data_IF_987194678920
#
_entry.id   IF_987194678920
#
_cell.length_a   1.000
_cell.length_b   1.000
_cell.length_c   1.000
_cell.angle_alpha   90.00
_cell.angle_beta   90.00
_cell.angle_gamma   90.00
#
_symmetry.space_group_name_H-M   'P 1'
#
loop_
_entity.id
_entity.type
_entity.pdbx_description
1 polymer ?
#
# COMPACT_ATOMS: atom_id res chain seq x y z
N UNK A 1 11.11 10.13 16.37
CA UNK A 1 10.09 11.40 16.06
C UNK A 1 11.22 11.73 15.13
N UNK A 2 10.70 12.74 14.12
CA UNK A 2 11.16 13.40 13.34
C UNK A 2 11.00 15.03 13.27
N UNK A 3 12.04 15.85 12.19
CA UNK A 3 11.52 17.57 12.56
C UNK A 3 10.07 18.03 11.84
N UNK A 4 9.44 17.19 11.17
CA UNK A 4 8.42 17.40 10.78
C UNK A 4 7.02 16.98 12.05
N UNK A 5 7.26 16.30 12.55
CA UNK A 5 6.53 15.74 13.93
C UNK A 5 6.93 16.58 15.20
N UNK A 6 7.95 17.16 15.44
CA UNK A 6 8.67 18.34 16.04
C UNK A 6 8.47 19.59 15.43
N UNK A 7 7.92 19.85 14.60
CA UNK A 7 7.56 20.87 13.93
C UNK A 7 5.77 20.82 14.54
N UNK A 8 5.20 20.11 14.23
CA UNK A 8 3.73 20.08 14.48
C UNK A 8 3.71 20.01 15.85
N UNK A 9 4.03 19.54 16.80
CA UNK A 9 3.99 19.39 18.32
C UNK A 9 4.16 20.49 18.89
N UNK A 10 5.62 21.35 18.24
CA UNK A 10 5.54 23.14 18.89
C UNK A 10 4.56 23.47 18.26
N UNK A 11 3.45 23.54 17.78
CA UNK A 11 2.69 24.69 17.64
C UNK A 11 3.19 25.43 16.55
N UNK A 12 3.92 25.89 15.72
CA UNK A 12 4.93 26.32 14.96
C UNK A 12 3.74 26.02 13.68
N UNK A 13 3.69 24.94 13.15
CA UNK A 13 2.60 25.14 11.61
C UNK A 13 1.32 25.45 11.70
N UNK A 14 0.93 26.32 11.36
CA UNK A 14 -0.35 27.05 11.05
C UNK A 14 -0.96 26.83 9.58
N UNK A 15 -2.27 27.05 9.22
CA UNK A 15 -2.21 26.97 7.75
C UNK A 15 -2.11 28.61 7.36
N UNK A 16 -1.44 28.69 6.34
CA UNK A 16 -0.34 29.15 5.40
C UNK A 16 0.45 30.10 6.33
N UNK A 17 1.26 29.30 6.33
CA UNK A 17 2.72 29.64 7.43
C UNK A 17 3.44 30.65 5.91
N UNK A 18 4.01 31.68 6.02
CA UNK A 18 4.90 32.08 4.92
C UNK A 18 6.11 32.21 5.21
N UNK A 19 6.38 32.47 6.51
CA UNK A 19 7.77 33.12 7.22
C UNK A 19 8.05 32.31 8.56
N UNK A 20 9.03 32.07 8.99
CA UNK A 20 9.33 31.52 10.20
C UNK A 20 9.90 33.51 10.71
N UNK A 21 9.29 32.82 12.99
CA UNK A 21 10.14 34.27 13.19
C UNK A 21 10.60 33.54 14.74
N UNK A 22 11.41 34.75 14.80
CA UNK A 22 12.23 34.01 16.43
C UNK A 22 11.32 33.12 17.66
N UNK A 23 9.99 33.80 17.54
CA UNK A 23 8.85 33.04 18.32
C UNK A 23 9.16 31.66 17.85
N UNK A 24 8.99 31.09 16.63
CA UNK A 24 9.11 29.76 16.35
C UNK A 24 10.58 28.80 16.71
N UNK A 25 11.68 29.79 16.30
CA UNK A 25 12.44 29.04 16.83
C UNK A 25 13.03 28.63 18.71
N UNK A 26 12.37 29.35 19.20
CA UNK A 26 11.58 29.48 20.93
C UNK A 26 11.06 28.55 21.54
N UNK A 27 9.53 28.08 20.34
CA UNK A 27 9.23 27.02 20.54
C UNK A 27 9.24 25.73 20.03
N UNK A 28 10.18 25.91 18.86
CA UNK A 28 10.86 25.17 18.64
C UNK A 28 11.97 24.14 19.53
N UNK A 29 12.87 25.25 20.12
CA UNK A 29 13.79 24.36 21.21
C UNK A 29 12.91 23.88 22.74
N UNK A 30 11.90 25.03 23.10
CA UNK A 30 11.32 24.45 24.10
C UNK A 30 10.56 23.03 24.06
N UNK A 31 9.89 23.23 23.04
CA UNK A 31 8.78 21.38 22.56
C UNK A 31 10.40 20.29 22.76
N UNK A 32 11.41 20.35 22.38
CA UNK A 32 12.23 19.96 22.30
C UNK A 32 12.35 18.99 23.21
N UNK A 33 12.73 20.25 24.73
CA UNK A 33 13.56 19.94 25.61
C UNK A 33 11.82 19.37 26.53
N UNK A 34 10.82 19.53 26.04
CA UNK A 34 9.24 18.25 26.92
C UNK A 34 9.77 17.28 25.77
N UNK A 35 9.66 17.18 25.04
CA UNK A 35 9.91 15.82 24.07
C UNK A 35 10.80 14.90 24.89
N UNK A 36 11.99 15.75 25.13
CA UNK A 36 13.42 14.74 25.56
C UNK A 36 13.31 14.28 27.09
N UNK A 37 12.52 15.48 27.95
CA UNK A 37 11.66 14.62 29.46
C UNK A 37 11.16 13.68 29.29
N UNK A 38 10.04 13.48 28.35
CA UNK A 38 9.27 12.44 28.65
C UNK A 38 9.38 11.18 27.67
N UNK A 39 10.67 11.47 26.70
CA UNK A 39 11.25 10.06 26.18
C UNK A 39 12.81 10.13 25.69
N UNK A 40 13.65 9.37 26.17
CA UNK A 40 14.85 8.80 26.40
C UNK A 40 15.38 8.35 24.91
N UNK A 41 14.59 8.22 23.83
CA UNK A 41 14.92 7.79 22.65
C UNK A 41 14.21 8.82 21.37
N UNK A 42 14.52 10.10 21.95
CA UNK A 42 14.11 11.23 20.93
C UNK A 42 16.10 11.90 20.68
N UNK A 43 15.99 11.72 19.58
CA UNK A 43 17.26 12.07 18.89
C UNK A 43 18.05 13.45 19.49
N UNK A 44 18.93 13.76 19.50
CA UNK A 44 20.01 14.48 20.36
C UNK A 44 19.75 15.66 19.81
N UNK A 45 20.25 15.50 18.35
CA UNK A 45 20.24 16.56 17.33
C UNK A 45 18.90 17.09 16.67
N UNK A 46 18.03 16.71 17.19
CA UNK A 46 16.20 16.78 16.68
C UNK A 46 16.10 18.27 16.78
N UNK A 47 16.20 18.69 17.66
CA UNK A 47 15.82 20.21 18.11
C UNK A 47 16.97 21.33 17.71
N UNK A 48 18.18 20.71 17.60
CA UNK A 48 19.03 21.59 16.68
C UNK A 48 18.56 21.66 15.24
N UNK A 49 18.42 20.17 14.84
CA UNK A 49 18.09 20.25 13.25
C UNK A 49 16.67 21.00 12.78
N UNK A 50 15.49 20.88 13.48
CA UNK A 50 14.75 21.99 13.32
C UNK A 50 15.12 23.50 13.34
N UNK A 51 15.98 23.78 14.33
CA UNK A 51 16.49 25.34 14.62
C UNK A 51 16.76 25.36 13.21
N UNK A 52 18.13 24.84 12.62
CA UNK A 52 18.73 25.08 11.50
C UNK A 52 17.54 24.96 10.16
N UNK A 53 16.76 23.93 10.61
CA UNK A 53 16.14 23.81 9.10
C UNK A 53 15.08 25.23 9.18
N UNK A 54 14.88 25.67 9.89
CA UNK A 54 14.07 26.79 10.37
C UNK A 54 14.60 28.46 10.03
N UNK A 55 15.79 28.28 10.06
CA UNK A 55 16.85 29.28 9.97
C UNK A 55 17.28 29.43 8.24
N UNK A 56 17.91 28.45 8.26
CA UNK A 56 18.77 28.35 6.46
C UNK A 56 18.09 27.64 5.71
N UNK A 57 17.26 26.83 5.82
CA UNK A 57 16.16 26.17 5.16
C UNK A 57 14.82 26.34 4.94
N UNK A 58 14.46 27.72 5.65
CA UNK A 58 12.94 28.05 5.60
C UNK A 58 12.21 27.92 4.38
N UNK A 59 12.24 27.74 3.43
CA UNK A 59 11.19 27.77 1.93
C UNK A 59 11.60 26.20 2.04
N UNK A 60 12.40 25.48 2.47
CA UNK A 60 12.18 23.99 1.77
C UNK A 60 11.20 23.03 3.08
N UNK A 61 11.60 23.85 4.38
CA UNK A 61 10.42 23.50 5.32
C UNK A 61 9.26 23.70 4.95
N UNK A 62 8.75 24.96 5.00
CA UNK A 62 7.74 25.80 4.49
C UNK A 62 6.92 24.81 2.89
N UNK A 63 7.85 24.45 2.20
CA UNK A 63 7.02 23.82 0.94
C UNK A 63 6.43 22.09 1.34
N UNK A 64 7.66 21.49 2.46
CA UNK A 64 6.82 20.41 2.79
C UNK A 64 5.77 20.65 3.84
N UNK A 65 5.68 21.51 4.64
CA UNK A 65 4.77 21.70 5.24
C UNK A 65 3.62 22.00 4.35
N UNK A 66 3.62 22.91 3.58
CA UNK A 66 2.53 22.66 2.67
C UNK A 66 2.20 22.23 1.43
N UNK A 67 2.85 20.63 1.48
CA UNK A 67 2.55 19.50 0.52
C UNK A 67 2.09 18.57 1.05
N UNK A 68 0.72 18.46 0.94
CA UNK A 68 -0.15 17.19 1.94
C UNK A 68 0.61 16.21 2.00
N UNK A 69 0.99 15.60 0.39
CA UNK A 69 2.04 14.20 0.48
C UNK A 69 3.24 13.88 1.64
N UNK A 70 3.88 14.87 1.16
CA UNK A 70 4.96 15.06 1.99
C UNK A 70 4.66 15.25 3.68
N UNK A 71 3.91 15.68 4.02
CA UNK A 71 3.35 16.51 4.97
C UNK A 71 3.05 15.53 5.98
N UNK A 72 1.70 14.87 5.13
CA UNK A 72 1.28 13.46 6.08
C UNK A 72 2.37 12.08 6.06
N UNK A 73 2.91 12.15 4.71
CA UNK A 73 4.29 11.32 5.43
C UNK A 73 4.46 11.33 6.37
N UNK A 74 5.59 12.49 6.12
CA UNK A 74 6.68 12.82 7.92
C UNK A 74 6.17 12.78 9.04
N UNK A 75 4.83 13.39 9.63
CA UNK A 75 3.97 13.76 10.34
C UNK A 75 3.38 12.56 10.89
N UNK A 76 3.41 11.68 10.28
CA UNK A 76 2.66 9.95 10.08
C UNK A 76 0.99 10.29 10.51
N UNK A 77 0.71 11.76 10.19
CA UNK A 77 -1.15 11.87 9.84
C UNK A 77 -1.50 11.70 8.25
N UNK A 78 -2.99 11.43 8.40
CA UNK A 78 -3.68 12.12 7.42
C UNK A 78 -4.48 12.99 7.43
N UNK A 79 -3.83 14.30 7.17
CA UNK A 79 -4.67 15.09 6.97
C UNK A 79 -5.23 15.83 5.79
N UNK A 80 -6.92 15.90 5.69
CA UNK A 80 -7.63 16.26 4.36
C UNK A 80 -6.76 17.63 3.71
N UNK A 81 -7.36 17.36 2.37
CA UNK A 81 -6.73 18.67 1.30
C UNK A 81 -6.66 19.94 1.68
N UNK A 82 -8.28 20.39 2.58
CA UNK A 82 -8.78 21.93 2.94
C UNK A 82 -7.58 22.43 4.16
N UNK A 83 -6.94 21.20 4.71
CA UNK A 83 -5.95 21.64 5.45
C UNK A 83 -4.53 22.22 4.65
N UNK A 84 -4.27 22.10 3.37
CA UNK A 84 -3.18 22.33 2.48
C UNK A 84 -3.56 23.41 1.56
N UNK A 85 -3.10 24.33 1.11
CA UNK A 85 -3.38 25.67 0.35
C UNK A 85 -3.06 25.75 -0.48
N UNK A 86 -3.79 26.21 -1.52
CA UNK A 86 -3.28 26.03 -3.26
C UNK A 86 -3.22 27.58 -3.77
N UNK A 87 -3.27 28.29 -3.16
CA UNK A 87 -3.60 29.46 -3.38
C UNK A 87 -1.82 30.33 -3.20
N UNK A 88 -1.23 30.17 -2.20
CA UNK A 88 0.00 30.62 -2.49
C UNK A 88 1.21 29.43 -2.54
N UNK A 89 1.71 29.14 -3.65
CA UNK A 89 2.34 27.93 -4.06
C UNK A 89 4.11 28.77 -3.78
N UNK A 90 4.57 28.34 -2.26
CA UNK A 90 5.34 28.13 -1.81
C UNK A 90 6.22 27.72 -3.06
N UNK A 91 7.32 28.37 -3.43
CA UNK A 91 8.47 28.23 -4.59
C UNK A 91 9.64 27.67 -4.08
N UNK A 92 9.93 25.86 -4.38
CA UNK A 92 11.35 25.87 -4.04
C UNK A 92 11.78 24.78 -4.99
N UNK A 93 12.91 24.88 -5.53
CA UNK A 93 13.35 24.46 -6.62
C UNK A 93 13.26 22.51 -6.44
N UNK A 94 12.80 21.39 -7.19
CA UNK A 94 12.70 20.06 -6.81
C UNK A 94 14.48 19.64 -6.28
N UNK A 95 15.13 20.25 -6.28
CA UNK A 95 17.07 19.56 -6.35
C UNK A 95 16.65 20.40 -4.42
N UNK A 96 16.54 21.46 -4.31
CA UNK A 96 16.54 22.31 -2.99
C UNK A 96 15.84 21.46 -1.60
N UNK A 97 14.40 20.53 -2.31
CA UNK A 97 13.85 20.14 -1.80
C UNK A 97 13.97 18.85 -1.39
N UNK A 98 14.91 18.23 -2.56
CA UNK A 98 15.34 16.86 -2.51
C UNK A 98 16.96 16.68 -1.37
N UNK A 99 17.87 17.86 -1.51
CA UNK A 99 18.72 18.13 -0.69
C UNK A 99 18.22 18.48 0.98
N UNK A 100 17.04 18.65 0.78
CA UNK A 100 16.63 19.10 2.45
C UNK A 100 16.09 18.08 2.94
N UNK A 101 15.03 16.94 2.61
CA UNK A 101 14.97 15.80 2.36
C UNK A 101 16.02 14.72 2.97
N UNK A 102 17.14 14.72 1.77
CA UNK A 102 18.32 14.12 2.34
C UNK A 102 19.06 14.50 3.47
N UNK A 103 19.31 15.91 3.98
CA UNK A 103 19.62 16.33 4.75
C UNK A 103 19.34 16.04 6.53
N UNK A 104 18.04 15.84 6.53
CA UNK A 104 17.21 16.26 7.45
C UNK A 104 16.51 14.84 7.92
N UNK A 105 15.78 14.57 6.61
CA UNK A 105 14.50 13.23 6.88
C UNK A 105 14.82 11.82 5.95
N UNK A 106 16.11 12.15 5.66
CA UNK A 106 16.73 10.88 4.87
C UNK A 106 16.05 9.25 5.82
N UNK A 107 16.91 9.58 6.84
CA UNK A 107 16.80 8.50 7.50
C UNK A 107 15.57 7.89 8.48
N UNK A 108 14.95 8.83 8.21
CA UNK A 108 13.34 8.80 8.26
C UNK A 108 12.62 8.31 7.81
N UNK A 109 12.84 8.92 6.49
CA UNK A 109 12.21 8.37 5.28
C UNK A 109 12.68 6.75 4.92
N UNK A 110 13.92 7.02 5.00
CA UNK A 110 14.05 4.46 5.01
C UNK A 110 13.46 4.48 5.94
N UNK A 111 13.37 4.67 7.30
CA UNK A 111 12.87 3.73 8.13
C UNK A 111 11.01 3.95 7.93
N UNK A 112 10.53 4.89 7.76
CA UNK A 112 9.14 5.09 7.23
C UNK A 112 8.46 3.42 6.19
N UNK A 113 9.62 3.01 5.17
CA UNK A 113 9.62 3.08 3.85
C UNK A 113 9.93 1.12 4.30
N UNK A 114 10.64 0.87 4.88
CA UNK A 114 11.30 -0.29 5.44
C UNK A 114 10.06 -0.52 6.51
N UNK A 115 9.08 -0.20 6.76
CA UNK A 115 7.90 -0.40 7.70
C UNK A 115 6.86 -0.90 7.37
N UNK A 116 6.62 -0.13 6.16
CA UNK A 116 5.57 -0.19 5.03
C UNK A 116 5.81 -1.67 4.28
N UNK A 117 7.33 -1.31 3.40
CA UNK A 117 7.52 -2.79 3.17
C UNK A 117 7.57 -4.25 3.76
N UNK A 118 7.91 -3.68 5.18
CA UNK A 118 7.57 -4.85 5.73
C UNK A 118 6.64 -5.46 6.44
N UNK A 119 5.17 -3.91 6.56
CA UNK A 119 4.04 -4.76 6.75
C UNK A 119 2.86 -4.51 5.51
N UNK A 120 3.28 -5.42 4.15
CA UNK A 120 2.60 -4.86 2.82
C UNK A 120 1.72 -3.73 2.64
N UNK A 121 2.26 -2.77 3.27
CA UNK A 121 1.42 -1.03 3.07
C UNK A 121 1.91 -0.66 1.72
N UNK A 122 1.65 -1.44 0.91
CA UNK A 122 2.55 -0.36 -0.53
C UNK A 122 1.54 0.62 -1.27
N UNK A 123 0.11 0.62 -0.85
CA UNK A 123 0.02 1.72 -0.72
C UNK A 123 0.27 2.84 -0.62
N UNK A 124 0.61 2.64 0.52
CA UNK A 124 0.95 3.90 1.49
C UNK A 124 2.61 4.56 1.09
N UNK A 125 3.05 3.58 0.24
CA UNK A 125 4.25 3.60 -0.49
C UNK A 125 3.65 4.42 -1.55
N UNK A 126 3.11 3.91 -2.44
CA UNK A 126 2.37 4.54 -4.34
C UNK A 126 2.20 5.98 -3.58
N UNK A 127 1.15 6.07 -2.83
CA UNK A 127 0.93 7.86 -2.46
C UNK A 127 1.93 8.55 -2.63
N UNK A 128 2.82 8.18 -2.00
CA UNK A 128 4.20 9.30 -2.42
C UNK A 128 5.42 9.36 -3.35
N UNK A 129 4.56 8.02 -4.04
CA UNK A 129 5.31 8.53 -5.78
C UNK A 129 4.79 9.29 -6.18
N UNK A 130 3.79 9.77 -5.84
CA UNK A 130 3.46 10.92 -6.51
C UNK A 130 3.91 12.35 -6.07
N UNK A 131 5.07 12.53 -5.35
CA UNK A 131 5.67 13.36 -5.20
C UNK A 131 7.14 12.94 -5.33
N UNK A 132 7.73 12.05 -6.13
CA UNK A 132 8.86 11.10 -5.97
C UNK A 132 9.73 12.00 -6.68
N UNK A 133 9.84 12.87 -7.20
CA UNK A 133 10.98 14.00 -7.84
C UNK A 133 11.38 14.64 -6.74
N UNK A 134 11.09 15.15 -5.25
CA UNK A 134 11.51 15.26 -4.35
C UNK A 134 12.23 14.37 -3.41
N UNK A 135 12.13 12.72 -3.73
CA UNK A 135 12.73 12.11 -2.69
C UNK A 135 14.17 11.85 -2.91
N UNK A 136 15.22 11.47 -2.65
CA UNK A 136 16.54 11.54 -2.43
C UNK A 136 16.95 10.07 -3.25
N UNK A 137 17.48 10.01 -4.37
CA UNK A 137 17.98 8.76 -4.87
C UNK A 137 18.39 7.69 -4.01
N UNK A 138 18.84 8.31 -3.62
CA UNK A 138 19.68 7.16 -2.15
C UNK A 138 18.74 6.16 -1.26
N UNK A 139 17.64 7.06 -1.20
CA UNK A 139 16.08 6.88 -0.42
C UNK A 139 15.33 5.54 -1.64
N UNK A 140 15.48 5.96 -2.97
CA UNK A 140 14.74 5.31 -3.94
C UNK A 140 15.84 4.01 -4.27
N UNK A 141 17.20 3.50 -3.99
CA UNK A 141 17.62 2.88 -4.71
C UNK A 141 17.38 1.76 -3.12
N UNK A 142 17.64 1.84 -1.99
CA UNK A 142 17.43 1.48 -1.15
C UNK A 142 15.99 0.55 -1.03
N UNK A 143 14.77 1.60 -1.69
CA UNK A 143 13.62 0.75 -1.56
C UNK A 143 13.64 -0.24 -2.66
N UNK A 144 14.28 0.42 -3.80
CA UNK A 144 14.31 -0.91 -4.71
C UNK A 144 14.83 -1.91 -4.60
N UNK A 145 15.88 -2.04 -3.85
CA UNK A 145 16.73 -2.91 -3.33
C UNK A 145 15.82 -3.66 -2.69
N UNK A 146 14.96 -3.19 -1.53
CA UNK A 146 14.06 -3.64 -0.65
C UNK A 146 12.84 -4.75 -1.17
N UNK A 147 12.26 -3.68 -2.45
CA UNK A 147 11.58 -4.70 -3.36
C UNK A 147 11.50 -5.71 -4.32
N UNK A 148 12.59 -5.69 -4.65
CA UNK A 148 13.98 -7.14 -5.08
C UNK A 148 14.09 -8.17 -4.01
N UNK A 149 14.57 -7.76 -2.88
CA UNK A 149 14.80 -8.79 -1.69
C UNK A 149 13.06 -9.53 -2.03
N UNK A 150 11.85 -8.99 -1.82
CA UNK A 150 10.84 -9.19 -1.46
C UNK A 150 10.14 -10.30 -2.98
N UNK A 151 10.76 -10.24 -3.89
CA UNK A 151 10.92 -10.88 -4.71
C UNK A 151 11.75 -12.08 -4.33
N UNK A 152 13.18 -11.64 -4.32
CA UNK A 152 13.97 -13.04 -3.86
C UNK A 152 13.06 -13.76 -2.90
N UNK A 153 12.37 -13.63 -1.48
CA UNK A 153 12.12 -14.12 -0.79
C UNK A 153 11.22 -15.11 -1.34
N UNK A 154 9.80 -14.54 -2.12
CA UNK A 154 8.55 -15.17 -2.66
C UNK A 154 9.30 -16.41 -3.71
N UNK A 155 10.61 -15.78 -4.43
CA UNK A 155 10.59 -17.08 -5.33
C UNK A 155 11.64 -18.36 -4.20
N UNK A 156 11.95 -18.08 -3.51
CA UNK A 156 12.94 -18.99 -2.14
C UNK A 156 11.93 -19.92 -1.32
N UNK A 157 10.70 -18.90 -1.28
CA UNK A 157 9.38 -19.16 -0.21
C UNK A 157 8.59 -20.31 -1.19
N UNK A 158 8.70 -20.28 -2.80
CA UNK A 158 7.66 -20.69 -2.91
C UNK A 158 8.50 -22.34 -3.27
N UNK A 159 9.86 -22.18 -3.13
CA UNK A 159 10.32 -23.40 -3.60
C UNK A 159 10.54 -24.26 -2.60
N UNK A 160 10.24 -23.74 -1.09
CA UNK A 160 10.59 -24.24 0.27
C UNK A 160 9.84 -25.86 0.20
N UNK A 161 10.15 -26.23 1.34
CA UNK A 161 9.32 -27.17 1.99
C UNK A 161 8.02 -26.98 3.01
N UNK A 162 7.50 -25.68 2.62
CA UNK A 162 6.11 -25.34 3.38
C UNK A 162 5.32 -26.25 2.70
N UNK A 163 3.82 -25.98 3.68
CA UNK A 163 2.62 -26.84 3.18
C UNK A 163 2.48 -25.90 2.58
N UNK A 164 1.69 -26.41 0.86
CA UNK A 164 0.70 -25.66 0.27
C UNK A 164 -0.11 -24.62 0.72
N UNK A 165 -0.43 -24.71 2.06
CA UNK A 165 -1.42 -23.93 2.43
C UNK A 165 -0.81 -22.45 3.34
N UNK A 166 0.50 -23.16 3.78
CA UNK A 166 1.31 -21.99 4.32
C UNK A 166 1.63 -20.74 3.65
N UNK A 167 2.22 -21.34 2.34
CA UNK A 167 2.98 -20.38 1.19
C UNK A 167 1.79 -19.27 0.81
N UNK A 168 0.33 -19.59 0.66
CA UNK A 168 -0.43 -18.98 0.63
C UNK A 168 -0.59 -17.20 1.66
N UNK A 169 -0.49 -17.82 3.04
CA UNK A 169 -0.25 -16.80 3.93
C UNK A 169 1.06 -16.00 3.74
N UNK A 170 2.17 -16.78 3.70
CA UNK A 170 3.73 -16.50 3.74
C UNK A 170 3.89 -14.92 2.78
N UNK A 171 3.46 -15.57 1.31
CA UNK A 171 3.51 -14.54 0.74
C UNK A 171 2.26 -14.00 -0.07
N UNK A 172 1.35 -14.06 0.93
CA UNK A 172 0.62 -13.13 0.86
C UNK A 172 0.50 -11.92 0.04
N UNK A 173 1.71 -11.00 -0.11
CA UNK A 173 1.62 -9.90 -0.90
C UNK A 173 1.21 -9.92 -2.29
N UNK A 174 1.94 -11.48 -2.77
CA UNK A 174 1.93 -11.40 -4.02
C UNK A 174 0.45 -11.36 -4.52
N UNK A 175 -0.73 -11.09 -3.83
CA UNK A 175 -2.37 -10.69 -3.97
C UNK A 175 -2.94 -9.69 -4.68
N UNK A 176 -1.63 -8.65 -3.84
CA UNK A 176 -1.97 -7.02 -3.79
C UNK A 176 -1.87 -6.24 -5.04
N UNK A 177 -2.48 -6.28 -5.49
CA UNK A 177 -2.49 -5.22 -6.54
C UNK A 177 -0.96 -3.86 -6.50
N UNK A 178 -1.49 -3.59 -5.15
CA UNK A 178 -0.29 -2.03 -4.76
C UNK A 178 0.98 -2.70 -4.95
N UNK A 179 1.22 -3.94 -4.24
CA UNK A 179 2.64 -4.53 -4.62
C UNK A 179 3.12 -4.27 -5.88
N UNK A 180 2.29 -5.06 -7.33
CA UNK A 180 2.84 -4.86 -8.15
C UNK A 180 2.82 -3.49 -9.09
N UNK A 181 2.17 -2.24 -8.51
CA UNK A 181 2.34 -1.23 -8.72
C UNK A 181 3.34 -0.33 -8.58
N UNK A 182 3.82 -0.77 -7.37
CA UNK A 182 5.14 -0.85 -6.58
C UNK A 182 6.59 -1.03 -7.31
N UNK A 183 6.21 -2.02 -7.39
CA UNK A 183 7.75 -3.04 -8.65
C UNK A 183 7.69 -1.88 -9.82
N UNK A 184 6.66 -1.83 -10.80
CA UNK A 184 6.53 -1.07 -11.81
C UNK A 184 7.26 -0.07 -11.95
N UNK A 185 7.41 0.65 -10.62
CA UNK A 185 7.99 2.14 -10.21
C UNK A 185 9.67 2.23 -10.41
N UNK A 186 10.30 1.00 -10.07
CA UNK A 186 11.34 0.34 -10.21
C UNK A 186 11.62 -0.42 -11.28
N UNK A 187 10.51 -0.59 -12.40
CA UNK A 187 10.84 -1.67 -13.35
C UNK A 187 12.22 -1.87 -14.58
N UNK A 188 12.79 -3.11 -14.31
CA UNK A 188 13.69 -3.24 -14.78
C UNK A 188 13.55 -4.92 -15.61
N UNK A 189 15.23 -5.10 -16.26
CA UNK A 189 14.81 -6.40 -17.41
C UNK A 189 15.30 -7.61 -15.81
N UNK A 190 15.77 -7.53 -15.12
CA UNK A 190 16.32 -8.12 -13.77
C UNK A 190 14.45 -8.66 -12.73
N UNK A 191 13.94 -7.28 -12.90
CA UNK A 191 12.91 -7.39 -12.15
C UNK A 191 11.52 -8.12 -12.94
N UNK A 192 11.67 -8.36 -14.09
CA UNK A 192 11.18 -8.85 -15.17
C UNK A 192 11.29 -9.88 -15.12
N UNK A 193 12.25 -10.64 -14.96
CA UNK A 193 12.70 -11.92 -14.62
C UNK A 193 12.18 -12.51 -13.14
N UNK A 194 12.89 -11.59 -12.12
CA UNK A 194 11.85 -12.42 -10.85
C UNK A 194 10.21 -12.10 -11.23
N UNK A 195 9.92 -11.53 -11.16
CA UNK A 195 8.14 -11.82 -12.04
C UNK A 195 8.01 -12.66 -12.27
N UNK A 196 8.66 -13.13 -13.46
CA UNK A 196 8.45 -14.15 -14.21
C UNK A 196 8.65 -15.31 -13.59
N UNK A 197 9.54 -15.79 -12.42
CA UNK A 197 10.03 -16.93 -12.14
C UNK A 197 9.66 -16.74 -10.71
N UNK A 198 8.60 -15.70 -9.94
CA UNK A 198 7.83 -16.28 -9.03
C UNK A 198 6.44 -16.49 -9.71
N UNK A 199 6.11 -16.12 -10.72
CA UNK A 199 4.84 -16.54 -11.55
C UNK A 199 4.82 -18.18 -11.59
N UNK A 200 6.11 -18.51 -12.45
CA UNK A 200 6.32 -19.82 -12.83
C UNK A 200 6.03 -20.65 -11.69
N UNK A 201 6.73 -20.07 -10.75
CA UNK A 201 6.61 -21.21 -9.69
C UNK A 201 5.07 -21.62 -8.91
N UNK A 202 4.19 -20.23 -8.78
CA UNK A 202 3.27 -20.32 -8.47
C UNK A 202 2.08 -21.43 -9.15
N UNK A 203 2.42 -20.78 -10.56
CA UNK A 203 2.05 -21.20 -11.27
C UNK A 203 1.78 -22.73 -11.26
N UNK A 204 3.24 -23.85 -11.38
CA UNK A 204 3.54 -25.06 -11.29
C UNK A 204 2.56 -25.53 -10.05
N UNK A 205 2.11 -24.84 -9.21
CA UNK A 205 1.43 -25.70 -8.03
C UNK A 205 0.31 -25.47 -8.30
N UNK A 206 -0.43 -24.84 -9.47
CA UNK A 206 -1.77 -24.91 -9.77
C UNK A 206 -2.85 -26.34 -9.51
N UNK A 207 -1.93 -27.46 -9.70
CA UNK A 207 -2.75 -28.85 -9.08
C UNK A 207 -3.09 -28.80 -8.24
N UNK A 208 -2.73 -28.15 -7.07
CA UNK A 208 -3.00 -28.03 -5.58
C UNK A 208 -4.32 -26.93 -5.67
N UNK A 209 -5.32 -26.91 -5.65
CA UNK A 209 -6.95 -26.63 -4.96
C UNK A 209 -6.46 -25.23 -4.49
N UNK A 210 -6.36 -25.25 -3.48
CA UNK A 210 -6.10 -24.49 -2.24
C UNK A 210 -5.29 -23.16 -2.85
N UNK A 211 -3.50 -23.49 -2.95
CA UNK A 211 -3.11 -22.45 -3.56
C UNK A 211 -3.25 -21.80 -4.84
N UNK A 212 -3.96 -22.60 -5.90
CA UNK A 212 -4.64 -22.41 -6.87
C UNK A 212 -5.81 -21.20 -6.76
N UNK A 213 -6.76 -21.43 -5.97
CA UNK A 213 -7.96 -20.30 -5.29
C UNK A 213 -7.49 -19.43 -4.38
N UNK A 214 -6.49 -19.71 -3.25
CA UNK A 214 -6.60 -18.43 -2.40
C UNK A 214 -5.29 -17.57 -2.82
N UNK A 215 -3.92 -18.58 -3.99
CA UNK A 215 -2.79 -17.74 -4.08
C UNK A 215 -3.06 -17.28 -5.48
N UNK A 216 -2.97 -18.44 -6.78
CA UNK A 216 -2.59 -17.91 -7.78
C UNK A 216 -3.51 -17.41 -8.60
N UNK A 217 -5.39 -17.54 -8.10
CA UNK A 217 -6.05 -16.73 -8.82
C UNK A 217 -6.10 -15.20 -8.84
N UNK A 218 -6.16 -14.99 -7.13
CA UNK A 218 -5.87 -13.37 -6.83
C UNK A 218 -4.75 -12.95 -7.21
N UNK A 219 -3.06 -13.35 -7.50
CA UNK A 219 -1.74 -13.38 -7.67
C UNK A 219 -2.30 -12.85 -9.22
N UNK A 220 -3.26 -13.68 -10.46
CA UNK A 220 -3.12 -13.47 -11.67
C UNK A 220 -3.86 -12.02 -12.04
N UNK A 221 -5.08 -11.90 -10.83
CA UNK A 221 -5.65 -10.91 -10.85
C UNK A 221 -4.78 -9.34 -10.46
N UNK A 222 -3.77 -9.39 -10.00
CA UNK A 222 -3.34 -8.26 -9.56
C UNK A 222 -1.82 -7.97 -10.32
N UNK A 223 -1.21 -9.11 -10.81
CA UNK A 223 -0.03 -8.78 -11.86
C UNK A 223 -0.32 -7.96 -12.83
N UNK A 224 -1.61 -7.83 -13.52
CA UNK A 224 -2.10 -7.36 -14.62
C UNK A 224 -1.55 -5.51 -14.25
N UNK A 225 -1.15 -5.51 -13.07
CA UNK A 225 -1.01 -3.93 -12.88
C UNK A 225 0.18 -3.52 -12.51
N UNK A 226 1.61 -4.65 -12.80
CA UNK A 226 2.69 -4.97 -12.92
C UNK A 226 2.75 -3.98 -14.33
N UNK A 227 3.60 -3.25 -14.98
CA UNK A 227 4.37 -2.45 -16.10
C UNK A 227 5.53 -2.69 -16.51
N UNK A 228 5.92 -4.29 -17.16
CA UNK A 228 6.89 -4.77 -17.74
C UNK A 228 7.36 -3.88 -18.42
N UNK A 229 9.40 -3.89 -18.38
CA UNK A 229 10.04 -3.82 -20.17
C UNK A 229 9.60 -4.42 -21.05
N UNK A 230 9.58 -5.90 -20.82
CA UNK A 230 9.02 -6.85 -21.60
C UNK A 230 7.40 -6.48 -21.89
N UNK A 231 7.13 -6.29 -22.63
CA UNK A 231 5.95 -6.54 -23.47
C UNK A 231 5.44 -7.80 -23.42
N UNK A 232 5.82 -8.88 -23.85
CA UNK A 232 5.53 -10.21 -23.90
C UNK A 232 5.22 -10.54 -22.72
N UNK A 233 5.31 -10.12 -21.02
CA UNK A 233 5.33 -10.50 -20.20
C UNK A 233 4.15 -9.93 -19.81
N UNK A 234 3.88 -8.44 -19.94
CA UNK A 234 2.44 -8.06 -19.67
C UNK A 234 1.77 -8.96 -20.50
N UNK A 235 1.79 -8.88 -21.92
CA UNK A 235 0.74 -9.66 -22.86
C UNK A 235 0.29 -11.48 -21.85
N UNK A 236 1.37 -11.64 -21.81
CA UNK A 236 0.78 -13.17 -20.83
C UNK A 236 0.27 -13.00 -19.62
N UNK A 237 0.38 -11.60 -19.26
CA UNK A 237 -0.25 -11.94 -17.41
C UNK A 237 -2.15 -11.28 -17.92
N UNK A 238 -1.99 -10.20 -18.97
CA UNK A 238 -3.39 -10.17 -19.48
C UNK A 238 -3.85 -11.24 -19.87
N UNK A 239 -3.47 -12.04 -20.69
CA UNK A 239 -4.35 -13.06 -21.29
C UNK A 239 -4.34 -14.21 -20.30
N UNK A 240 -3.77 -14.04 -19.46
CA UNK A 240 -4.09 -15.19 -18.53
C UNK A 240 -5.44 -14.80 -17.33
N UNK A 241 -5.11 -13.54 -17.29
CA UNK A 241 -6.61 -12.86 -16.49
C UNK A 241 -7.68 -13.19 -16.91
N UNK A 242 -7.66 -12.83 -18.51
CA UNK A 242 -8.85 -12.71 -19.35
C UNK A 242 -9.18 -14.13 -19.31
N UNK A 243 -8.23 -15.14 -19.31
CA UNK A 243 -8.72 -16.66 -19.41
C UNK A 243 -9.64 -17.02 -17.96
N UNK A 244 -8.85 -16.47 -16.79
CA UNK A 244 -9.30 -16.59 -15.19
C UNK A 244 -10.76 -16.04 -15.50
N UNK A 245 -11.10 -14.98 -16.09
CA UNK A 245 -12.10 -14.15 -15.62
C UNK A 245 -13.40 -15.08 -16.55
N UNK A 246 -12.67 -15.29 -18.05
CA UNK A 246 -14.09 -16.19 -18.87
C UNK A 246 -14.29 -17.35 -17.73
N UNK A 247 -13.20 -18.21 -17.17
CA UNK A 247 -13.65 -19.57 -16.53
C UNK A 247 -14.48 -19.28 -15.13
N UNK A 248 -14.49 -18.63 -14.78
CA UNK A 248 -15.36 -18.13 -13.41
C UNK A 248 -16.73 -17.23 -14.14
N UNK A 249 -16.48 -16.92 -15.34
CA UNK A 249 -18.24 -16.35 -15.87
C UNK A 249 -18.66 -17.54 -15.74
N UNK A 250 -18.18 -19.13 -16.92
CA UNK A 250 -18.68 -20.11 -17.08
C UNK A 250 -19.09 -20.71 -15.96
N UNK A 251 -18.65 -20.44 -14.98
CA UNK A 251 -18.95 -21.42 -13.78
C UNK A 251 -20.22 -20.81 -13.32
N UNK A 252 -20.06 -19.10 -13.16
CA UNK A 252 -21.55 -18.44 -12.74
C UNK A 252 -22.73 -18.70 -13.94
N UNK A 253 -22.61 -18.76 -14.88
CA UNK A 253 -23.21 -18.91 -16.21
C UNK A 253 -23.90 -20.73 -15.98
N UNK A 254 -22.61 -21.45 -15.43
CA UNK A 254 -23.39 -22.81 -15.52
C UNK A 254 -24.10 -23.13 -13.82
N UNK A 255 -24.02 -22.31 -13.09
CA UNK A 255 -24.76 -21.92 -11.73
C UNK A 255 -26.00 -21.27 -11.83
N UNK A 256 -26.18 -21.23 -12.93
CA UNK A 256 -27.53 -19.81 -13.26
C UNK A 256 -28.36 -20.54 -14.42
N UNK A 257 -28.17 -22.44 -14.30
CA UNK A 257 -29.37 -23.09 -15.20
C UNK A 257 -29.36 -23.97 -14.14
N UNK A 258 -29.98 -24.24 -12.85
CA UNK A 258 -31.32 -25.10 -12.45
C UNK A 258 -31.99 -23.99 -11.58
N UNK A 259 -33.28 -23.85 -12.71
CA UNK A 259 -34.53 -23.29 -11.92
C UNK A 259 -35.37 -24.80 -11.12
N UNK A 260 -34.74 -23.95 -9.03
CA UNK A 260 -35.59 -24.61 -8.70
C UNK A 260 -35.84 -23.36 -7.80
N UNK A 261 -36.85 -22.06 -7.91
CA UNK A 261 -37.17 -20.99 -7.39
C UNK A 261 -37.49 -21.47 -5.97
N UNK A 262 -37.11 -20.97 -5.42
CA UNK A 262 -38.22 -21.19 -3.80
C UNK A 262 -39.26 -21.30 -3.31
N UNK A 263 -39.94 -20.63 -4.76
CA UNK A 263 -41.20 -20.71 -4.95
C UNK A 263 -42.23 -21.86 -5.26
N UNK A 264 -41.23 -22.65 -5.80
CA UNK A 264 -41.63 -24.24 -5.82
C UNK A 264 -41.42 -24.91 -4.44
N UNK A 265 -40.75 -25.29 -3.43
CA UNK A 265 -40.75 -25.62 -2.33
C UNK A 265 -41.88 -25.04 -1.52
N UNK A 266 -42.49 -23.64 -1.67
CA UNK A 266 -43.65 -22.93 -1.08
C UNK A 266 -45.05 -23.43 -1.77
N UNK A 267 -44.81 -24.49 -2.98
CA UNK A 267 -46.11 -24.67 -3.49
C UNK A 267 -46.12 -26.32 -3.06
N UNK A 268 -44.93 -26.86 -3.05
CA UNK A 268 -44.92 -27.71 -2.41
C UNK A 268 -45.49 -28.17 -0.87
N UNK A 269 -45.14 -27.35 -0.17
CA UNK A 269 -45.57 -27.44 1.42
C UNK A 269 -47.46 -27.16 1.05
N UNK A 270 -47.63 -26.15 0.23
CA UNK A 270 -49.02 -25.72 0.39
C UNK A 270 -49.58 -26.88 -0.59
N UNK A 271 -49.28 -27.98 -0.93
CA UNK A 271 -49.78 -29.18 -1.33
C UNK A 271 -50.07 -29.98 -0.40
N UNK A 272 -49.06 -30.50 0.56
CA UNK A 272 -48.79 -31.22 1.29
C UNK A 272 -49.95 -31.17 2.73
N UNK A 273 -49.99 -29.60 2.68
CA UNK A 273 -51.12 -29.13 3.99
C UNK A 273 -52.30 -29.00 3.21
N UNK A 274 -52.78 -29.58 2.20
CA UNK A 274 -54.18 -29.60 1.20
C UNK A 274 -54.48 -30.44 1.81
N UNK A 275 -53.38 -31.91 0.96
CA UNK A 275 -53.76 -32.92 1.18
C UNK A 275 -53.51 -33.75 2.87
N UNK A 276 -52.96 -33.23 3.74
CA UNK A 276 -53.10 -33.55 5.48
C UNK A 276 -54.82 -32.94 5.49
N UNK A 277 -55.23 -31.96 5.47
CA UNK A 277 -56.28 -31.51 5.86
C UNK A 277 -57.45 -32.31 4.81
N UNK A 278 -57.24 -32.76 3.86
CA UNK A 278 -58.46 -33.69 2.94
C UNK A 278 -58.17 -34.99 3.05
N UNK A 279 -56.91 -35.65 4.04
CA UNK A 279 -57.46 -36.61 4.57
C UNK A 279 -58.29 -36.47 5.98
N UNK A 280 -57.74 -35.35 6.79
CA UNK A 280 -58.48 -35.16 7.89
C UNK A 280 -59.68 -34.94 8.22
N UNK A 281 -60.40 -34.29 6.51
CA UNK A 281 -61.93 -34.50 6.27
C UNK A 281 -62.76 -35.69 6.36
N UNK A 282 -61.57 -36.26 5.62
CA UNK A 282 -61.94 -38.29 5.12
C UNK A 282 -62.18 -39.01 6.70
N UNK A 283 -61.44 -38.35 7.48
CA UNK A 283 -61.52 -39.24 8.51
C UNK A 283 -62.63 -39.01 9.86
N UNK A 284 -63.11 -37.92 9.34
CA UNK A 284 -63.66 -37.77 10.17
C UNK A 284 -65.53 -37.77 9.54
N UNK A 285 -65.68 -38.08 8.34
CA UNK A 285 -66.80 -38.58 7.52
C UNK A 285 -67.70 -40.69 8.03
#
# INVERSE_FOLDING_TARGET
MNIIELFENAGIYKANIQSFSAEDIDKARRQFEIERSGNTNVQPDLGSNLVLAIENYANQLLFISNNRILYNFFSKKNYSRNRFITDHPISSSKEDVRVFIDKFLSKDLDAILEYYISNNRFDNIDDLFEVKEYLPESSLDKLSNKVSEKLDYAIQTVNGNLQPSAISETVEFLKYRSFYVLVSHFRSAEKDEKIRAVYNKVYNLHSNSVVRHELLNPMISSLVNYNAVDSDLNNLFRKNKNQLDAAQERVNNASSSSGFSGWSIVVIIIVIIRVILLIARLGRA
#
